data_IF_453798832060
#
_entry.id   IF_453798832060
#
_cell.length_a   1.000
_cell.length_b   1.000
_cell.length_c   1.000
_cell.angle_alpha   90.00
_cell.angle_beta   90.00
_cell.angle_gamma   90.00
#
_symmetry.space_group_name_H-M   'P 1'
#
loop_
_entity.id
_entity.type
_entity.pdbx_description
1 polymer ?
#
# COMPACT_ATOMS: atom_id res chain seq x y z
N UNK A 1 -6.45 6.05 12.85
CA UNK A 1 -5.95 6.85 11.39
C UNK A 1 -5.78 8.36 11.88
N UNK A 2 -4.98 8.74 11.34
CA UNK A 2 -4.63 10.76 11.35
C UNK A 2 -5.69 11.00 11.38
N UNK A 3 -5.80 12.06 12.12
CA UNK A 3 -6.86 13.43 11.09
C UNK A 3 -5.70 14.35 11.05
N UNK A 4 -5.10 14.20 10.58
CA UNK A 4 -3.96 15.40 10.62
C UNK A 4 -2.72 14.87 10.75
N UNK A 5 -1.28 15.56 10.55
CA UNK A 5 0.26 15.28 11.10
C UNK A 5 0.14 15.23 12.45
N UNK A 6 0.67 14.13 13.02
CA UNK A 6 1.13 13.62 14.34
C UNK A 6 2.21 13.02 14.72
N UNK A 7 3.05 12.82 15.44
CA UNK A 7 3.82 12.20 15.86
C UNK A 7 3.30 10.65 16.13
N UNK A 8 2.11 10.61 16.55
CA UNK A 8 1.87 9.04 16.91
C UNK A 8 1.52 8.04 15.76
N UNK A 9 1.49 8.87 14.44
CA UNK A 9 1.01 8.10 13.72
C UNK A 9 2.32 7.69 12.56
N UNK A 10 3.63 8.39 13.07
CA UNK A 10 4.61 8.88 12.39
C UNK A 10 5.13 7.27 11.99
N UNK A 11 6.10 6.89 11.00
CA UNK A 11 6.61 5.99 10.18
C UNK A 11 7.91 5.68 10.82
N UNK A 12 8.16 6.73 11.48
CA UNK A 12 10.00 6.64 12.42
C UNK A 12 9.98 5.07 13.27
N UNK A 13 9.36 4.67 13.48
CA UNK A 13 9.35 3.48 15.09
C UNK A 13 9.63 2.29 13.50
N UNK A 14 9.27 2.50 12.56
CA UNK A 14 9.01 1.23 11.40
C UNK A 14 10.97 0.92 11.08
N UNK A 15 11.51 2.12 11.30
CA UNK A 15 13.10 2.33 10.59
C UNK A 15 13.93 1.22 11.10
N UNK A 16 13.94 1.04 12.13
CA UNK A 16 14.95 -0.10 12.69
C UNK A 16 14.91 -1.17 12.13
N UNK A 17 13.21 -1.42 12.28
CA UNK A 17 13.03 -2.83 12.40
C UNK A 17 13.03 -3.50 10.73
N UNK A 18 12.50 -2.74 9.84
CA UNK A 18 12.52 -2.30 8.14
C UNK A 18 14.47 -2.80 7.95
N UNK A 19 15.05 -2.23 8.50
CA UNK A 19 16.78 -2.00 7.94
C UNK A 19 17.54 -3.18 9.06
N UNK A 20 16.80 -3.67 9.69
CA UNK A 20 17.38 -5.01 10.46
C UNK A 20 16.88 -6.59 9.45
N UNK A 21 15.28 -6.11 8.96
CA UNK A 21 14.81 -7.15 8.09
C UNK A 21 15.66 -7.44 6.77
N UNK A 22 15.95 -6.01 6.18
CA UNK A 22 16.19 -5.74 4.96
C UNK A 22 17.91 -5.89 4.84
N UNK A 23 18.89 -5.88 5.63
CA UNK A 23 20.26 -5.70 6.22
C UNK A 23 20.46 -4.79 5.21
N UNK A 24 19.90 -3.58 5.03
CA UNK A 24 20.92 -2.72 4.71
C UNK A 24 19.83 -1.77 5.51
N UNK A 25 20.43 -0.37 5.07
CA UNK A 25 19.76 1.31 6.11
C UNK A 25 18.65 1.90 5.21
N UNK A 26 17.56 1.76 5.98
CA UNK A 26 16.95 2.53 5.56
C UNK A 26 16.28 3.26 5.62
N UNK A 27 16.67 4.88 5.05
CA UNK A 27 16.27 5.83 5.22
C UNK A 27 15.02 6.47 5.14
N UNK A 28 14.12 7.22 5.88
CA UNK A 28 12.92 8.33 6.42
C UNK A 28 13.39 9.29 5.73
N UNK A 29 12.15 9.76 4.91
CA UNK A 29 11.53 11.36 4.43
C UNK A 29 11.09 11.76 5.73
N UNK A 30 11.45 13.43 6.14
CA UNK A 30 9.88 13.87 6.56
C UNK A 30 8.49 14.03 6.61
N UNK A 31 8.65 14.06 5.29
CA UNK A 31 6.83 14.16 4.61
C UNK A 31 7.38 13.21 3.57
N UNK A 32 6.22 13.41 2.65
CA UNK A 32 5.12 12.31 1.90
C UNK A 32 5.53 12.62 0.07
N UNK A 33 5.17 14.59 -0.07
CA UNK A 33 6.01 15.01 -0.92
C UNK A 33 6.62 16.27 -0.89
N UNK A 34 7.32 17.32 -1.66
CA UNK A 34 8.01 18.38 -1.77
C UNK A 34 9.32 18.38 -2.14
N UNK A 35 9.68 19.38 -2.36
CA UNK A 35 11.52 19.39 -2.50
C UNK A 35 12.43 18.59 -1.70
N UNK A 36 12.63 18.53 -0.93
CA UNK A 36 13.17 18.17 -0.04
C UNK A 36 13.01 16.18 0.04
N UNK A 37 11.66 15.62 -0.28
CA UNK A 37 11.58 14.41 -0.59
C UNK A 37 12.47 14.33 -1.73
N UNK A 38 11.91 15.16 -3.12
CA UNK A 38 12.26 14.73 -4.11
C UNK A 38 13.66 15.14 -4.59
N UNK A 39 14.73 15.83 -3.57
CA UNK A 39 15.97 15.82 -3.70
C UNK A 39 16.43 14.30 -3.12
N UNK A 40 15.85 13.98 -1.91
CA UNK A 40 16.37 12.61 -1.27
C UNK A 40 16.12 11.46 -2.46
N UNK A 41 14.89 11.71 -2.76
CA UNK A 41 14.56 10.35 -3.87
C UNK A 41 15.96 10.83 -5.25
N UNK A 42 16.23 11.74 -5.68
CA UNK A 42 17.24 12.09 -6.59
C UNK A 42 18.91 11.79 -6.35
N UNK A 43 18.66 11.35 -4.88
CA UNK A 43 20.38 11.38 -4.50
C UNK A 43 20.21 9.89 -4.06
N UNK A 44 19.31 8.90 -3.90
CA UNK A 44 19.44 7.74 -3.50
C UNK A 44 19.76 6.63 -4.52
N UNK A 45 20.62 6.36 -4.20
CA UNK A 45 21.96 5.05 -4.72
C UNK A 45 20.97 3.66 -4.92
N UNK A 46 21.55 3.31 -6.12
CA UNK A 46 20.81 2.07 -6.54
C UNK A 46 20.96 0.98 -5.48
N UNK A 47 19.61 0.44 -5.17
CA UNK A 47 19.96 -0.62 -4.07
C UNK A 47 19.58 0.06 -2.77
N UNK A 48 19.37 1.20 -2.16
CA UNK A 48 19.36 2.07 -1.49
C UNK A 48 17.27 2.16 -1.03
N UNK A 49 17.02 2.05 0.04
CA UNK A 49 15.84 2.28 0.38
C UNK A 49 15.32 3.91 1.62
N UNK A 50 14.44 4.17 0.85
CA UNK A 50 13.83 5.46 1.78
C UNK A 50 12.13 5.30 1.88
N UNK A 51 11.88 5.65 2.97
CA UNK A 51 10.47 4.85 3.45
C UNK A 51 9.89 6.19 3.52
N UNK A 52 8.52 7.00 2.47
CA UNK A 52 8.34 7.81 2.74
C UNK A 52 7.05 8.34 4.08
N UNK A 53 7.34 8.95 4.45
CA UNK A 53 6.31 9.67 5.67
C UNK A 53 4.74 9.06 5.54
N UNK A 54 4.01 8.90 6.34
CA UNK A 54 2.47 8.31 6.17
C UNK A 54 1.89 9.14 5.20
N UNK A 55 1.17 8.69 4.25
CA UNK A 55 0.49 8.81 3.26
C UNK A 55 -0.69 9.48 3.42
N UNK A 56 -1.27 8.99 4.99
CA UNK A 56 -2.28 9.36 5.40
C UNK A 56 -2.36 10.99 5.96
N UNK A 57 -1.56 11.82 6.37
CA UNK A 57 -1.25 12.49 6.67
C UNK A 57 -1.94 13.76 5.48
N UNK A 58 -1.79 13.32 4.25
CA UNK A 58 -2.42 14.26 3.71
C UNK A 58 -4.30 13.90 3.33
N UNK A 59 -5.02 14.59 3.50
CA UNK A 59 -6.57 14.63 3.36
C UNK A 59 -6.89 13.50 1.87
N UNK A 60 -6.13 14.10 0.58
CA UNK A 60 -5.86 14.01 -0.20
C UNK A 60 -5.82 12.53 -0.31
N UNK A 61 -4.98 12.01 -0.08
CA UNK A 61 -4.94 10.38 0.26
C UNK A 61 -6.27 9.45 -0.25
N UNK A 62 -7.03 9.52 0.86
CA UNK A 62 -8.24 8.77 1.21
C UNK A 62 -9.05 9.32 -0.26
N UNK A 63 -9.00 10.69 -0.59
CA UNK A 63 -9.77 11.25 -1.64
C UNK A 63 -9.12 10.73 -3.23
N UNK A 64 -8.32 9.93 -3.05
CA UNK A 64 -7.91 9.65 -4.56
C UNK A 64 -7.74 11.17 -5.25
N UNK A 65 -6.93 11.80 -5.33
CA UNK A 65 -6.55 13.24 -5.30
C UNK A 65 -5.93 13.18 -6.54
N UNK A 66 -5.81 13.75 -7.86
CA UNK A 66 -5.05 13.24 -8.77
C UNK A 66 -4.44 14.41 -8.97
N UNK A 67 -4.11 15.41 -8.18
CA UNK A 67 -2.65 16.44 -8.38
C UNK A 67 -1.88 15.94 -7.16
N UNK A 68 -2.24 15.36 -5.89
CA UNK A 68 -1.12 14.70 -4.71
C UNK A 68 -1.15 13.40 -5.83
N UNK A 69 -1.88 12.40 -6.36
CA UNK A 69 -1.34 11.49 -7.05
C UNK A 69 -0.15 11.58 -7.55
N UNK A 70 -0.28 12.78 -8.96
CA UNK A 70 0.92 13.00 -9.78
C UNK A 70 2.17 13.24 -8.99
N UNK A 71 1.72 14.15 -7.83
CA UNK A 71 3.59 14.13 -6.64
C UNK A 71 3.41 13.07 -6.13
N UNK A 72 2.81 11.97 -6.16
CA UNK A 72 3.24 10.88 -6.05
C UNK A 72 4.34 10.40 -6.88
N UNK A 73 3.81 10.15 -8.20
CA UNK A 73 4.29 9.34 -9.14
C UNK A 73 5.54 10.12 -9.71
N UNK A 74 5.52 11.27 -9.66
CA UNK A 74 6.95 12.28 -9.92
C UNK A 74 7.94 11.85 -9.08
N UNK A 75 8.01 11.08 -8.46
CA UNK A 75 9.10 10.42 -7.68
C UNK A 75 9.35 9.13 -8.12
N UNK A 76 8.76 8.19 -9.11
CA UNK A 76 9.06 7.52 -9.41
C UNK A 76 9.05 6.78 -11.01
N UNK A 77 9.70 6.24 -11.47
CA UNK A 77 9.52 5.20 -13.13
C UNK A 77 8.26 4.10 -12.87
N UNK A 78 8.53 3.92 -12.26
CA UNK A 78 7.39 2.57 -12.38
C UNK A 78 6.80 2.15 -11.06
N UNK A 79 5.45 1.55 -10.72
CA UNK A 79 4.58 1.57 -9.57
C UNK A 79 4.48 -0.28 -9.44
N UNK A 80 4.80 -0.53 -8.15
CA UNK A 80 4.43 -1.82 -7.49
C UNK A 80 3.79 -1.55 -6.69
N UNK A 81 2.12 -2.39 -6.38
CA UNK A 81 1.41 -2.37 -5.54
C UNK A 81 1.71 -3.63 -4.93
N UNK A 82 2.51 -3.66 -3.23
CA UNK A 82 2.12 -5.01 -2.74
C UNK A 82 1.34 -4.81 -1.69
N UNK A 83 0.42 -4.08 -1.35
CA UNK A 83 -0.56 -3.27 -0.58
C UNK A 83 -2.09 -4.28 -0.67
N UNK A 84 -2.26 -5.78 -0.59
CA UNK A 84 -3.68 -5.90 -0.49
C UNK A 84 -4.70 -5.65 0.28
N UNK A 85 -4.47 -5.41 1.36
CA UNK A 85 -5.61 -5.15 2.16
C UNK A 85 -5.54 -3.85 1.77
N UNK A 86 -4.93 -2.58 1.04
CA UNK A 86 -5.78 -1.22 1.11
C UNK A 86 -6.22 -1.65 -0.59
N UNK A 87 -5.85 -2.15 -1.46
CA UNK A 87 -6.55 -2.59 -2.42
C UNK A 87 -8.09 -2.17 -3.00
N UNK A 88 -8.96 -2.86 -2.08
CA UNK A 88 -10.40 -2.64 -2.29
C UNK A 88 -10.65 -0.94 -2.15
N UNK A 89 -9.75 0.16 -2.14
CA UNK A 89 -9.98 1.44 -1.78
C UNK A 89 -9.68 2.32 -2.87
N UNK A 90 -10.11 2.86 -3.94
CA UNK A 90 -9.56 3.71 -4.73
C UNK A 90 -8.76 5.08 -3.89
N UNK A 91 -7.55 5.08 -3.01
CA UNK A 91 -6.63 5.94 -3.09
C UNK A 91 -5.75 6.23 -3.24
N UNK A 92 -4.73 7.42 -3.46
CA UNK A 92 -3.97 8.04 -4.54
C UNK A 92 -2.66 7.10 -4.36
N UNK A 93 -2.50 6.62 -3.61
CA UNK A 93 -1.23 5.92 -3.52
C UNK A 93 -1.47 4.38 -3.87
N UNK A 94 -2.79 3.94 -4.08
CA UNK A 94 -2.98 2.51 -4.41
C UNK A 94 -3.34 2.56 -5.86
N UNK A 95 -4.59 3.33 -6.16
CA UNK A 95 -5.20 3.86 -7.88
C UNK A 95 -4.94 5.04 -8.27
N UNK A 96 -4.71 5.76 -7.51
CA UNK A 96 -4.42 7.14 -8.50
C UNK A 96 -2.74 7.35 -9.25
N UNK A 97 -1.85 6.80 -8.27
CA UNK A 97 -0.25 6.70 -8.54
C UNK A 97 -0.27 6.04 -10.28
N UNK A 98 -0.91 5.07 -10.49
CA UNK A 98 -1.65 4.12 -12.00
C UNK A 98 -1.66 4.80 -12.60
N UNK A 99 -1.95 5.63 -12.55
CA UNK A 99 -2.44 6.90 -14.40
C UNK A 99 -1.47 7.54 -14.10
N UNK A 100 -0.52 7.82 -13.87
CA UNK A 100 0.92 8.62 -14.26
C UNK A 100 1.89 7.76 -14.48
N UNK A 101 2.17 6.24 -13.88
CA UNK A 101 3.66 5.42 -14.06
C UNK A 101 3.09 4.60 -14.45
N UNK A 102 4.09 4.24 -15.56
CA UNK A 102 4.19 3.09 -16.14
C UNK A 102 5.23 2.18 -16.59
N UNK A 103 5.54 1.15 -16.31
CA UNK A 103 4.68 0.06 -16.14
C UNK A 103 4.04 0.19 -14.41
N UNK A 104 2.85 -0.34 -13.81
CA UNK A 104 1.96 -0.59 -13.03
C UNK A 104 2.00 -2.30 -12.81
N UNK A 105 2.44 -2.58 -11.69
CA UNK A 105 2.78 -4.14 -11.75
C UNK A 105 2.11 -4.55 -9.65
N UNK A 106 1.88 -5.57 -9.99
CA UNK A 106 1.79 -6.15 -8.51
C UNK A 106 2.92 -6.83 -8.42
N UNK A 107 2.86 -6.91 -6.97
CA UNK A 107 3.96 -6.93 -6.13
C UNK A 107 3.85 -8.74 -5.74
N UNK A 108 4.75 -9.26 -5.36
CA UNK A 108 4.68 -10.97 -4.73
C UNK A 108 3.54 -11.17 -3.49
N UNK A 109 3.54 -10.36 -3.00
CA UNK A 109 2.19 -10.40 -1.71
C UNK A 109 0.87 -10.27 -2.33
N UNK A 110 0.53 -9.35 -3.22
CA UNK A 110 -0.45 -8.74 -3.86
C UNK A 110 -1.06 -9.82 -4.32
N UNK A 111 0.14 -10.62 -5.36
CA UNK A 111 0.10 -11.58 -6.59
C UNK A 111 -0.48 -12.93 -5.55
N UNK A 112 -0.17 -13.01 -4.79
CA UNK A 112 -0.15 -14.40 -3.49
C UNK A 112 -1.34 -14.05 -2.90
N UNK A 113 -1.79 -13.01 -2.70
CA UNK A 113 -3.18 -12.70 -2.28
C UNK A 113 -4.54 -13.27 -3.27
N UNK A 114 -4.27 -12.59 -4.96
CA UNK A 114 -4.96 -12.79 -6.18
C UNK A 114 -5.21 -14.28 -5.89
N UNK A 115 -3.95 -15.06 -6.53
CA UNK A 115 -3.96 -16.52 -6.52
C UNK A 115 -4.90 -17.38 -5.68
N UNK A 116 -4.51 -17.00 -4.26
CA UNK A 116 -5.43 -17.65 -3.33
C UNK A 116 -6.96 -17.54 -3.22
N UNK A 117 -7.30 -16.11 -3.66
CA UNK A 117 -8.76 -15.74 -3.73
C UNK A 117 -9.39 -16.37 -4.80
N UNK A 118 -8.62 -16.12 -5.93
CA UNK A 118 -9.33 -16.64 -7.16
C UNK A 118 -9.11 -18.30 -7.32
N UNK A 119 -8.05 -19.12 -6.87
CA UNK A 119 -8.40 -20.69 -6.25
C UNK A 119 -9.23 -21.08 -5.42
N UNK A 120 -9.61 -20.34 -4.55
CA UNK A 120 -10.72 -20.57 -3.61
C UNK A 120 -12.25 -20.53 -3.83
N UNK A 121 -12.27 -19.63 -5.05
CA UNK A 121 -13.83 -19.08 -5.95
C UNK A 121 -14.44 -19.53 -6.69
N UNK A 122 -12.70 -19.53 -7.88
CA UNK A 122 -12.81 -20.23 -9.21
C UNK A 122 -12.84 -21.75 -8.94
N UNK A 123 -12.16 -22.45 -8.53
CA UNK A 123 -12.15 -23.57 -8.57
C UNK A 123 -11.80 -24.09 -7.49
N UNK A 124 -12.31 -24.56 -5.72
CA UNK A 124 -11.92 -24.80 -4.96
C UNK A 124 -11.27 -26.31 -4.94
N UNK A 125 -10.14 -26.95 -4.54
CA UNK A 125 -10.19 -28.00 -4.77
C UNK A 125 -11.29 -28.78 -2.90
N UNK A 126 -12.03 -29.65 -3.39
CA UNK A 126 -13.36 -30.68 -2.94
C UNK A 126 -12.53 -31.88 -1.85
N UNK A 127 -12.86 -32.24 -1.08
CA UNK A 127 -14.05 -31.24 -0.25
C UNK A 127 -13.58 -29.68 0.57
N UNK A 128 -14.83 -28.86 -0.05
CA UNK A 128 -14.21 -27.51 0.47
C UNK A 128 -15.28 -27.08 1.51
N UNK A 129 -14.73 -26.60 2.53
CA UNK A 129 -15.78 -25.99 3.49
C UNK A 129 -15.17 -24.69 4.13
N UNK A 130 -16.20 -23.79 4.30
CA UNK A 130 -15.81 -22.36 4.86
C UNK A 130 -16.03 -22.18 6.79
N UNK A 131 -15.22 -21.86 7.25
CA UNK A 131 -15.65 -21.74 8.69
C UNK A 131 -15.86 -20.12 8.75
N UNK A 132 -17.06 -19.94 9.13
CA UNK A 132 -17.74 -18.29 9.08
C UNK A 132 -17.75 -17.64 10.53
N UNK A 133 -16.93 -17.16 11.38
CA UNK A 133 -17.35 -16.68 12.30
C UNK A 133 -17.61 -15.24 12.81
N UNK A 134 -18.05 -14.84 13.75
CA UNK A 134 -17.55 -12.92 14.45
C UNK A 134 -18.76 -12.95 15.09
N UNK A 135 -19.12 -11.56 15.75
CA UNK A 135 -20.36 -10.96 16.26
C UNK A 135 -21.80 -10.56 15.16
N UNK A 136 -20.93 -10.21 13.99
CA UNK A 136 -22.03 -9.83 13.43
C UNK A 136 -22.76 -10.25 12.39
N UNK A 137 -23.39 -11.39 12.24
CA UNK A 137 -23.90 -11.62 11.03
C UNK A 137 -24.17 -10.80 9.70
N UNK A 138 -24.65 -10.08 9.65
CA UNK A 138 -24.85 -8.56 8.91
C UNK A 138 -23.14 -8.60 8.13
N UNK A 139 -21.83 -8.46 8.80
CA UNK A 139 -21.02 -7.92 8.21
C UNK A 139 -20.06 -9.86 7.57
N UNK A 140 -21.43 -10.86 7.14
CA UNK A 140 -20.50 -11.93 6.80
C UNK A 140 -21.64 -12.42 5.76
N UNK A 141 -23.00 -12.09 5.29
CA UNK A 141 -24.10 -12.52 4.37
C UNK A 141 -23.32 -11.97 2.96
N UNK A 142 -22.99 -11.59 2.59
CA UNK A 142 -22.50 -11.33 0.98
C UNK A 142 -20.83 -12.60 1.21
N UNK A 143 -20.13 -12.75 1.79
CA UNK A 143 -19.27 -13.50 1.79
C UNK A 143 -20.08 -14.86 1.49
N UNK A 144 -20.96 -15.33 2.59
CA UNK A 144 -21.90 -16.87 2.22
C UNK A 144 -22.22 -16.75 0.61
N UNK A 145 -22.94 -15.31 0.72
CA UNK A 145 -23.79 -15.98 -1.24
C UNK A 145 -22.68 -15.83 -1.66
N UNK A 146 -21.47 -15.65 -1.65
CA UNK A 146 -20.55 -15.83 -2.74
C UNK A 146 -19.82 -17.13 -2.74
N UNK A 147 -19.61 -17.99 -2.08
CA UNK A 147 -19.22 -19.34 -0.97
C UNK A 147 -19.79 -20.17 -2.23
#
# INVERSE_FOLDING_TARGET
RPKGVTPKFSLAPLVPRLSELLGIEVKKAEDVIGPEVEKLVADLANGAVLLLENVRFYKEEEKNDPEFAKKLASLADLFVNDAFGTAHRAHASTEGVTKFLKPSVAGFLLQKELDYLDGAVSNPKRPFAAIVGGSKVSSKIGVIESL
#
